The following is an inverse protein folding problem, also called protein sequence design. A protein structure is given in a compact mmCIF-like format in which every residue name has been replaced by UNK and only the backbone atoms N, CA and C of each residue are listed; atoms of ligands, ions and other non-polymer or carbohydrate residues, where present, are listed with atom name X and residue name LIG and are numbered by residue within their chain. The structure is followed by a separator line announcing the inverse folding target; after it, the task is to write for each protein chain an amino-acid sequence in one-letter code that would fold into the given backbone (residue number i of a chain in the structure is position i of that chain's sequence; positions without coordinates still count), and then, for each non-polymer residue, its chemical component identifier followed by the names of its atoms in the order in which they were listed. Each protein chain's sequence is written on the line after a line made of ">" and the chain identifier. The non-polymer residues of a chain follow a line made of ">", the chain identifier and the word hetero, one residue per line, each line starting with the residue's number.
data_IF_966133648910
#
_entry.id   IF_966133648910
#
_cell.length_a   1.000
_cell.length_b   1.000
_cell.length_c   1.000
_cell.angle_alpha   90.00
_cell.angle_beta   90.00
_cell.angle_gamma   90.00
#
_symmetry.space_group_name_H-M   'P 1'
#
loop_
_entity.id
_entity.type
_entity.pdbx_description
1 polymer ?
#
# COMPACT_ATOMS: atom_id res chain seq x y z
N UNK A 1 29.60 8.53 -25.69
CA UNK A 1 28.85 9.82 -24.86
C UNK A 1 27.05 9.46 -25.01
N UNK A 2 26.86 7.88 -24.01
CA UNK A 2 25.63 7.86 -24.69
C UNK A 2 24.71 6.66 -23.85
N UNK A 3 24.94 7.30 -22.20
CA UNK A 3 23.99 6.65 -21.24
C UNK A 3 22.57 7.14 -21.29
N UNK A 4 21.75 6.23 -22.13
CA UNK A 4 20.11 6.42 -22.08
C UNK A 4 19.69 6.29 -20.55
N UNK A 5 19.32 7.23 -19.95
CA UNK A 5 18.32 6.94 -18.54
C UNK A 5 17.67 5.60 -18.93
N UNK A 6 17.69 4.72 -17.89
CA UNK A 6 16.87 3.44 -17.69
C UNK A 6 15.63 3.61 -16.96
N UNK A 7 15.02 4.21 -17.53
CA UNK A 7 14.07 4.75 -16.59
C UNK A 7 13.28 3.06 -16.38
N UNK A 8 13.28 3.13 -14.86
CA UNK A 8 13.10 2.64 -13.73
C UNK A 8 11.55 2.62 -13.60
N UNK A 9 10.78 2.45 -14.23
CA UNK A 9 9.29 2.12 -14.30
C UNK A 9 9.27 1.22 -12.57
N UNK A 10 9.50 2.23 -11.63
CA UNK A 10 9.70 1.57 -10.51
C UNK A 10 7.83 0.43 -10.33
N UNK A 11 8.01 -0.36 -10.06
CA UNK A 11 6.83 -1.01 -9.52
C UNK A 11 5.38 -0.16 -8.88
N UNK A 12 4.35 -0.26 -9.30
CA UNK A 12 3.56 1.15 -8.15
C UNK A 12 3.59 0.31 -6.63
N UNK A 13 3.70 1.10 -6.10
CA UNK A 13 3.90 0.58 -4.38
C UNK A 13 2.26 0.01 -4.31
N UNK A 14 2.29 -1.12 -3.49
CA UNK A 14 1.26 -2.49 -3.30
C UNK A 14 1.35 -2.82 -1.89
N UNK A 15 0.29 -1.85 -0.94
CA UNK A 15 -0.20 -2.70 0.17
C UNK A 15 -1.06 -3.72 0.08
N UNK A 16 -0.78 -4.66 1.28
CA UNK A 16 -0.85 -5.40 1.98
C UNK A 16 -2.03 -5.31 3.16
N UNK A 17 -2.98 -5.36 3.54
CA UNK A 17 -3.99 -5.76 4.92
C UNK A 17 -4.88 -7.49 4.53
N UNK A 18 -4.36 -7.99 5.62
CA UNK A 18 -5.26 -9.24 5.88
C UNK A 18 -5.26 -9.42 7.55
N UNK A 19 -6.43 -8.31 7.60
CA UNK A 19 -7.00 -8.91 8.65
C UNK A 19 -7.48 -10.30 9.24
N UNK A 20 -7.09 -10.95 10.62
CA UNK A 20 -7.48 -12.44 11.04
C UNK A 20 -9.72 -12.26 11.00
N UNK A 21 -10.03 -12.88 10.91
CA UNK A 21 -11.27 -13.00 10.88
C UNK A 21 -12.20 -12.98 12.31
N UNK A 22 -11.41 -12.79 12.96
CA UNK A 22 -11.56 -13.23 14.63
C UNK A 22 -12.88 -12.07 15.20
N UNK A 23 -13.50 -11.22 14.38
CA UNK A 23 -14.32 -10.30 14.84
C UNK A 23 -14.80 -9.02 13.85
N UNK A 24 -15.94 -8.11 14.12
CA UNK A 24 -16.48 -6.99 13.64
C UNK A 24 -15.04 -6.38 13.74
N UNK A 25 -14.93 -5.27 13.05
CA UNK A 25 -13.66 -4.57 12.41
C UNK A 25 -13.27 -3.15 13.34
N UNK A 26 -12.52 -3.64 14.26
CA UNK A 26 -12.28 -3.08 15.76
C UNK A 26 -11.87 -1.65 15.11
N UNK A 27 -12.13 -0.52 16.23
CA UNK A 27 -11.39 0.90 15.81
C UNK A 27 -10.21 0.93 15.33
N UNK A 28 -9.37 -0.42 16.39
CA UNK A 28 -7.55 -0.46 15.82
C UNK A 28 -7.47 -0.87 14.77
N UNK A 29 -8.46 -1.87 14.22
CA UNK A 29 -8.21 -2.40 12.49
C UNK A 29 -8.12 -0.53 11.51
N UNK A 30 -9.25 -0.08 12.00
CA UNK A 30 -9.36 1.49 10.71
C UNK A 30 -8.49 1.82 11.17
N UNK A 31 -7.23 2.40 12.28
CA UNK A 31 -6.76 3.29 11.97
C UNK A 31 -5.06 2.24 11.23
N UNK A 32 -5.10 1.40 11.62
CA UNK A 32 -4.06 0.29 10.79
C UNK A 32 -4.36 0.43 9.17
N UNK A 33 -5.24 0.10 8.76
CA UNK A 33 -5.94 0.53 7.76
C UNK A 33 -5.31 1.91 7.18
N UNK A 34 -5.80 2.60 7.73
CA UNK A 34 -5.94 4.07 7.33
C UNK A 34 -4.21 4.61 6.97
N UNK A 35 -3.41 4.14 8.20
CA UNK A 35 -2.05 4.22 7.74
C UNK A 35 -1.41 4.05 6.89
N UNK A 36 -1.92 2.70 6.53
CA UNK A 36 -1.35 1.64 5.36
C UNK A 36 -2.06 2.48 4.08
N UNK A 37 -2.89 3.28 4.13
CA UNK A 37 -3.55 3.65 2.66
C UNK A 37 -3.20 4.74 2.05
N UNK A 38 -2.89 5.63 3.77
CA UNK A 38 -2.06 7.04 3.38
C UNK A 38 -0.61 6.80 2.94
N UNK A 39 0.19 5.52 3.29
CA UNK A 39 1.53 5.23 2.82
C UNK A 39 1.33 5.07 1.20
N UNK A 40 0.34 4.30 0.87
CA UNK A 40 0.29 3.90 -0.29
C UNK A 40 -0.25 4.93 -1.55
N UNK A 41 -1.28 5.71 -1.04
CA UNK A 41 -1.33 7.20 -1.63
C UNK A 41 -0.19 8.13 -1.98
N UNK A 42 0.71 8.08 -0.65
CA UNK A 42 1.96 8.81 -0.82
C UNK A 42 3.02 8.41 -2.10
N UNK A 43 2.58 6.98 -2.13
CA UNK A 43 3.41 6.55 -3.24
C UNK A 43 3.34 6.25 -4.49
N UNK A 44 2.29 6.82 -4.86
CA UNK A 44 1.39 6.48 -5.65
C UNK A 44 0.92 5.12 -6.41
N UNK A 45 0.75 4.42 -5.35
CA UNK A 45 0.24 2.81 -5.15
C UNK A 45 -1.47 2.49 -4.43
N UNK A 46 -1.46 1.93 -4.13
CA UNK A 46 -3.02 0.68 -4.10
C UNK A 46 -2.35 0.07 -2.65
N UNK A 47 -4.05 0.05 -1.64
CA UNK A 47 -3.96 -1.23 -1.11
C UNK A 47 -5.27 -1.96 -1.40
N UNK A 48 -4.39 -3.15 -0.90
CA UNK A 48 -5.22 -4.51 -1.10
C UNK A 48 -5.83 -5.21 0.25
N UNK A 49 -7.18 -5.43 0.30
CA UNK A 49 -7.59 -6.12 1.93
C UNK A 49 -8.04 -7.63 1.18
N UNK A 50 -7.33 -7.99 1.63
CA UNK A 50 -7.73 -9.77 1.25
C UNK A 50 -8.27 -10.57 2.80
#
# INVERSE_FOLDING_TARGET
>A
MSDLPLSESAAPYVGRLAPSPTGALHLGNVRTFLIAWLRARQNGGRLVLR
#
